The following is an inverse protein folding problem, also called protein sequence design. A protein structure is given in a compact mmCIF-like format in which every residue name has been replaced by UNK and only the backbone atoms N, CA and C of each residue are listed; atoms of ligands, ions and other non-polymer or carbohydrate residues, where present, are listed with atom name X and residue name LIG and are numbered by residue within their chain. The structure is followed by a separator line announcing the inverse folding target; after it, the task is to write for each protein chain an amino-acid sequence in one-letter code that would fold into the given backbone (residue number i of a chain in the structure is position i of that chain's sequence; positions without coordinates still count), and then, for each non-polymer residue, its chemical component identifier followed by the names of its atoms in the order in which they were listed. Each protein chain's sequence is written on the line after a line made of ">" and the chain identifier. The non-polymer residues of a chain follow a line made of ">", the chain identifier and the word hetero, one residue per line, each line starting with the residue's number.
data_IF_637851923345
#
_entry.id   IF_637851923345
#
_cell.length_a   1.000
_cell.length_b   1.000
_cell.length_c   1.000
_cell.angle_alpha   90.00
_cell.angle_beta   90.00
_cell.angle_gamma   90.00
#
_symmetry.space_group_name_H-M   'P 1'
#
loop_
_entity.id
_entity.type
_entity.pdbx_description
1 polymer ?
#
# COMPACT_ATOMS: atom_id res chain seq x y z
N UNK A 1 -33.72 -39.10 8.44
CA UNK A 1 -33.02 -39.28 7.71
C UNK A 1 -32.37 -38.31 7.17
N UNK A 2 -31.71 -37.44 7.89
CA UNK A 2 -31.18 -35.73 7.06
C UNK A 2 -30.10 -36.06 6.37
N UNK A 3 -29.90 -36.14 4.95
CA UNK A 3 -28.98 -35.87 3.81
C UNK A 3 -28.62 -34.39 4.02
N UNK A 4 -27.85 -33.69 4.95
CA UNK A 4 -27.41 -32.47 5.30
C UNK A 4 -26.38 -32.18 3.80
N UNK A 5 -27.35 -31.32 3.21
CA UNK A 5 -26.43 -30.90 1.70
C UNK A 5 -25.17 -30.05 2.79
N UNK A 6 -24.49 -30.40 2.57
CA UNK A 6 -23.29 -30.08 3.03
C UNK A 6 -22.87 -28.81 1.69
N UNK A 7 -23.17 -27.52 2.00
CA UNK A 7 -23.02 -26.81 1.59
C UNK A 7 -21.29 -26.38 0.53
N UNK A 8 -21.11 -26.41 -0.79
CA UNK A 8 -19.96 -26.23 -1.47
C UNK A 8 -18.61 -25.24 -0.28
N UNK A 9 -19.43 -24.41 0.13
CA UNK A 9 -18.55 -23.41 1.17
C UNK A 9 -18.22 -24.21 2.54
N UNK A 10 -18.47 -25.06 2.94
CA UNK A 10 -17.73 -26.21 4.12
C UNK A 10 -16.39 -26.67 3.69
N UNK A 11 -16.68 -27.69 2.38
CA UNK A 11 -15.87 -27.97 2.03
C UNK A 11 -14.47 -27.66 1.42
N UNK A 12 -14.09 -26.13 1.01
CA UNK A 12 -13.25 -25.54 0.88
C UNK A 12 -12.73 -24.95 2.49
N UNK A 13 -13.48 -25.07 3.49
CA UNK A 13 -12.40 -24.83 4.83
C UNK A 13 -11.95 -26.11 5.44
N UNK A 14 -11.96 -26.92 4.78
CA UNK A 14 -10.81 -28.05 5.37
C UNK A 14 -9.63 -28.22 4.54
N UNK A 15 -9.03 -27.79 3.77
CA UNK A 15 -8.25 -28.30 2.92
C UNK A 15 -7.01 -27.44 3.73
N UNK A 16 -6.31 -27.57 3.92
CA UNK A 16 -4.27 -26.98 4.58
C UNK A 16 -4.19 -25.24 3.28
N UNK A 17 -4.61 -25.83 1.79
CA UNK A 17 -4.53 -25.31 0.86
C UNK A 17 -5.39 -23.87 1.30
N UNK A 18 -6.55 -24.13 0.95
CA UNK A 18 -7.43 -22.67 1.41
C UNK A 18 -7.36 -22.10 2.67
N UNK A 19 -6.61 -22.95 3.53
CA UNK A 19 -6.52 -21.78 4.76
C UNK A 19 -5.19 -20.97 4.93
N UNK A 20 -4.00 -21.72 3.46
CA UNK A 20 -3.20 -20.91 3.59
C UNK A 20 -3.71 -19.89 2.72
N UNK A 21 -4.08 -19.75 1.71
CA UNK A 21 -4.94 -18.70 0.86
C UNK A 21 -5.68 -17.77 1.31
N UNK A 22 -6.45 -18.24 2.31
CA UNK A 22 -7.24 -17.32 3.55
C UNK A 22 -6.35 -16.29 4.05
N UNK A 23 -5.19 -17.02 4.70
CA UNK A 23 -4.14 -16.56 5.95
C UNK A 23 -3.71 -15.50 4.65
N UNK A 24 -3.12 -15.73 3.89
CA UNK A 24 -2.41 -14.77 3.18
C UNK A 24 -2.68 -13.40 2.07
N UNK A 25 -3.97 -14.00 2.01
CA UNK A 25 -5.05 -12.86 1.18
C UNK A 25 -5.24 -11.60 2.21
N UNK A 26 -5.69 -11.93 3.77
CA UNK A 26 -6.22 -11.56 4.62
C UNK A 26 -4.73 -10.83 5.22
N UNK A 27 -3.61 -11.69 4.96
CA UNK A 27 -2.56 -10.50 5.55
C UNK A 27 -2.27 -9.30 5.11
N UNK A 28 -2.15 -9.98 3.84
CA UNK A 28 -1.87 -8.86 2.40
C UNK A 28 -2.79 -7.37 2.64
N UNK A 29 -4.19 -7.88 2.83
CA UNK A 29 -5.05 -6.66 3.30
C UNK A 29 -4.27 -5.94 4.45
N UNK A 30 -4.16 -6.63 5.68
CA UNK A 30 -4.02 -5.49 6.50
C UNK A 30 -2.43 -4.99 6.64
N UNK A 31 -1.30 -5.69 5.90
CA UNK A 31 -0.51 -4.85 5.39
C UNK A 31 -0.86 -3.75 4.49
N UNK A 32 -1.72 -3.85 3.48
CA UNK A 32 -2.11 -2.54 2.78
C UNK A 32 -2.97 -1.72 3.74
N UNK A 33 -3.62 -1.94 4.60
CA UNK A 33 -4.34 -1.27 5.44
C UNK A 33 -3.50 -0.10 6.25
N UNK A 34 -2.59 -0.73 6.98
CA UNK A 34 -1.45 -0.20 7.17
C UNK A 34 -0.64 0.32 6.55
N UNK A 35 -0.39 0.18 5.44
CA UNK A 35 0.39 0.78 4.93
C UNK A 35 -0.31 2.17 4.01
N UNK A 36 -1.60 2.32 3.60
CA UNK A 36 -2.18 3.25 3.44
C UNK A 36 -2.69 4.47 4.19
N UNK A 37 -2.94 3.69 5.49
CA UNK A 37 -3.03 4.57 7.15
C UNK A 37 -2.02 5.16 7.20
N UNK A 38 -0.76 4.69 7.07
CA UNK A 38 0.46 5.66 7.66
C UNK A 38 0.39 6.09 6.60
N UNK A 39 0.28 6.03 5.39
CA UNK A 39 0.53 7.18 4.31
C UNK A 39 -0.19 8.60 4.15
N UNK A 40 -1.59 8.27 4.90
CA UNK A 40 -2.47 9.37 4.87
C UNK A 40 -2.61 9.82 6.18
N UNK A 41 -2.11 9.15 7.41
CA UNK A 41 -1.65 10.17 8.38
C UNK A 41 -0.66 10.96 8.56
N UNK A 42 0.98 10.49 7.57
CA UNK A 42 2.07 11.41 7.44
C UNK A 42 1.26 12.59 6.29
N UNK A 43 0.69 12.20 5.59
CA UNK A 43 0.20 13.07 4.22
C UNK A 43 -0.46 14.46 5.44
N UNK A 44 -1.60 14.05 6.58
CA UNK A 44 -1.66 15.14 7.04
C UNK A 44 -1.38 15.94 7.99
N UNK A 45 -0.30 15.24 8.52
CA UNK A 45 0.87 15.84 9.39
C UNK A 45 1.68 16.74 8.66
N UNK A 46 1.99 16.29 7.42
CA UNK A 46 2.83 17.45 6.64
C UNK A 46 2.43 17.78 5.56
N UNK A 47 0.83 17.89 5.54
CA UNK A 47 0.14 18.73 4.79
C UNK A 47 0.73 19.67 4.23
N UNK A 48 1.27 20.45 4.77
CA UNK A 48 1.70 22.30 4.31
C UNK A 48 3.09 21.96 3.33
N UNK A 49 3.67 20.49 3.20
CA UNK A 49 4.79 20.12 2.21
C UNK A 49 4.33 19.53 0.98
N UNK A 50 3.11 18.81 1.48
CA UNK A 50 2.11 17.68 0.21
C UNK A 50 1.78 18.80 -0.59
N UNK A 51 1.75 19.82 -0.85
CA UNK A 51 0.89 20.81 -1.89
C UNK A 51 2.45 21.08 -3.16
N UNK A 52 3.61 21.49 -2.27
CA UNK A 52 4.54 21.99 -3.01
C UNK A 52 5.47 20.37 -3.65
N UNK A 53 5.21 19.42 -2.80
CA UNK A 53 5.49 17.91 -3.28
C UNK A 53 4.52 17.63 -5.00
N UNK A 54 2.82 17.80 -4.34
CA UNK A 54 2.35 17.30 -5.74
C UNK A 54 2.38 18.54 -6.85
N UNK A 55 2.79 19.64 -6.82
CA UNK A 55 3.25 20.82 -7.75
C UNK A 55 4.51 20.61 -8.34
N UNK A 56 5.53 19.59 -7.56
CA UNK A 56 6.71 19.39 -8.11
C UNK A 56 6.56 17.92 -9.29
N UNK A 57 5.59 17.38 -8.97
CA UNK A 57 5.16 16.35 -9.93
C UNK A 57 5.07 16.85 -11.20
N UNK A 58 4.30 17.53 -11.43
CA UNK A 58 4.19 18.22 -12.85
C UNK A 58 3.00 17.33 -13.23
N UNK A 59 2.21 16.75 -12.56
CA UNK A 59 1.66 15.70 -13.60
C UNK A 59 0.14 16.16 -13.59
N UNK A 60 -0.22 17.09 -12.96
CA UNK A 60 -1.72 17.54 -12.54
C UNK A 60 -1.53 19.04 -13.17
N UNK A 61 -2.14 20.08 -13.35
CA UNK A 61 -2.09 21.73 -13.64
C UNK A 61 -1.91 22.16 -12.05
N UNK A 62 -0.75 22.93 -11.84
CA UNK A 62 -0.60 23.49 -10.67
C UNK A 62 -1.74 24.39 -9.95
N UNK A 63 -2.43 24.47 -10.66
CA UNK A 63 -3.97 24.87 -9.94
C UNK A 63 -4.97 24.13 -9.26
N UNK A 64 -4.37 22.73 -9.75
CA UNK A 64 -5.09 21.37 -8.71
C UNK A 64 -4.55 20.80 -7.66
N UNK A 65 -3.13 21.23 -7.61
CA UNK A 65 -1.88 20.71 -6.38
C UNK A 65 -2.67 21.15 -4.86
N UNK A 66 -3.35 22.12 -4.53
CA UNK A 66 -3.73 22.10 -3.65
C UNK A 66 -5.24 21.76 -2.84
N UNK A 67 -5.90 21.22 -3.75
CA UNK A 67 -7.21 20.28 -4.25
C UNK A 67 -7.28 19.27 -3.79
N UNK A 68 -5.73 18.28 -4.92
CA UNK A 68 -5.71 17.41 -4.68
C UNK A 68 -4.78 16.87 -3.03
N UNK A 69 -3.76 18.30 -3.05
CA UNK A 69 -3.28 17.80 -1.37
C UNK A 69 -4.36 17.48 -0.23
N UNK A 70 -5.95 18.35 -0.57
CA UNK A 70 -6.52 17.73 0.77
C UNK A 70 -7.30 16.49 0.32
N UNK A 71 -7.62 16.31 -0.72
CA UNK A 71 -8.42 14.96 -1.13
C UNK A 71 -7.60 13.83 -0.72
N UNK A 72 -6.90 13.94 -1.47
CA UNK A 72 -5.00 12.60 -1.29
C UNK A 72 -5.39 11.86 0.13
N UNK A 73 -5.48 12.55 1.40
CA UNK A 73 -4.62 11.81 2.85
C UNK A 73 -6.13 11.09 2.91
N UNK A 74 -7.19 11.89 2.98
CA UNK A 74 -9.03 10.95 3.26
C UNK A 74 -9.31 10.18 2.73
N UNK A 75 -8.68 9.87 1.41
CA UNK A 75 -8.74 8.97 0.44
C UNK A 75 -8.46 7.46 0.91
N UNK A 76 -7.02 8.19 1.21
CA UNK A 76 -5.96 6.79 1.66
C UNK A 76 -6.36 6.02 3.18
N UNK A 77 -7.04 7.19 3.99
CA UNK A 77 -7.98 6.71 4.98
C UNK A 77 -8.92 6.05 5.31
N UNK A 78 -10.12 6.61 4.68
CA UNK A 78 -10.79 5.96 3.70
C UNK A 78 -10.79 4.60 3.12
N UNK A 79 -9.71 4.08 2.18
CA UNK A 79 -9.23 2.70 1.63
C UNK A 79 -8.48 2.25 2.41
N UNK A 80 -7.80 2.62 3.61
CA UNK A 80 -7.22 2.12 5.02
C UNK A 80 -8.34 1.30 5.44
N UNK A 81 -9.45 1.80 5.93
CA UNK A 81 -10.50 1.18 6.84
C UNK A 81 -11.58 0.25 5.51
N UNK A 82 -11.84 0.55 4.60
CA UNK A 82 -12.00 -0.04 3.21
C UNK A 82 -11.82 -1.27 3.29
N UNK A 83 -10.38 -1.49 3.47
CA UNK A 83 -9.28 -2.83 3.00
C UNK A 83 -9.31 -3.76 4.39
N UNK A 84 -9.85 -3.40 5.33
CA UNK A 84 -10.39 -4.43 6.53
C UNK A 84 -11.52 -5.32 6.20
N UNK A 85 -12.21 -4.61 5.43
CA UNK A 85 -13.52 -5.38 4.48
C UNK A 85 -13.45 -6.37 4.01
N UNK A 86 -13.75 -7.60 3.48
CA UNK A 86 -13.16 -8.41 3.15
C UNK A 86 -14.25 -7.96 1.17
N UNK A 87 -13.62 -7.72 0.71
CA UNK A 87 -14.30 -6.90 -0.26
C UNK A 87 -13.34 -6.99 -1.57
N UNK A 88 -12.98 -7.18 -2.96
CA UNK A 88 -12.67 -6.87 -4.34
C UNK A 88 -12.59 -5.77 -4.49
N UNK A 89 -13.45 -4.91 -4.40
CA UNK A 89 -13.50 -3.44 -4.94
C UNK A 89 -12.79 -2.44 -3.68
N UNK A 90 -12.81 -2.92 -2.50
CA UNK A 90 -11.86 -2.16 -1.48
C UNK A 90 -9.93 -2.66 -2.51
N UNK A 91 -9.68 -3.80 -2.60
CA UNK A 91 -8.47 -4.16 -3.05
C UNK A 91 -8.26 -3.96 -4.28
N UNK A 92 -9.03 -3.81 -5.67
CA UNK A 92 -8.76 -3.01 -6.91
C UNK A 92 -9.07 -1.80 -6.74
N UNK A 93 -9.13 -1.13 -5.58
CA UNK A 93 -9.11 0.57 -5.86
C UNK A 93 -7.85 0.72 -5.02
N UNK A 94 -7.41 -0.18 -3.58
CA UNK A 94 -5.75 -0.07 -3.56
C UNK A 94 -4.91 -0.03 -4.33
N UNK A 95 -5.26 -1.08 -5.64
CA UNK A 95 -4.08 -1.59 -6.87
C UNK A 95 -3.98 0.04 -7.30
N UNK A 96 -5.86 0.35 -7.69
CA UNK A 96 -5.80 1.17 -8.82
C UNK A 96 -5.20 2.59 -8.41
N UNK A 97 -4.72 2.82 -6.38
CA UNK A 97 -4.30 4.11 -6.93
C UNK A 97 -2.89 4.21 -6.14
N UNK A 98 -2.36 2.99 -6.16
CA UNK A 98 -1.08 2.30 -6.00
C UNK A 98 -0.32 2.69 -7.43
N UNK A 99 -1.32 2.10 -8.95
CA UNK A 99 -1.01 2.09 -10.09
C UNK A 99 -1.26 3.93 -10.11
N UNK A 100 -1.90 4.68 -10.08
CA UNK A 100 -1.88 5.80 -10.53
C UNK A 100 -0.16 6.48 -9.85
N UNK A 101 0.06 6.67 -8.72
CA UNK A 101 1.28 7.11 -8.13
C UNK A 101 2.72 6.47 -8.71
N UNK A 102 2.30 4.81 -9.04
CA UNK A 102 3.54 4.23 -9.45
C UNK A 102 3.16 5.48 -11.08
N UNK A 103 2.71 5.32 -11.84
CA UNK A 103 2.43 6.04 -13.16
C UNK A 103 2.89 7.58 -12.73
N UNK A 104 2.88 8.03 -11.93
CA UNK A 104 3.09 9.38 -11.55
C UNK A 104 4.75 9.50 -11.35
N UNK A 105 5.30 8.55 -10.94
CA UNK A 105 6.53 8.25 -10.46
C UNK A 105 7.40 7.39 -11.47
N UNK A 106 7.23 7.35 -12.55
CA UNK A 106 7.63 6.71 -13.98
C UNK A 106 7.96 8.17 -14.80
N UNK A 107 6.45 8.87 -14.76
CA UNK A 107 6.17 10.27 -15.30
C UNK A 107 7.76 10.79 -15.80
N UNK A 108 7.96 11.22 -14.22
CA UNK A 108 8.62 11.42 -13.80
C UNK A 108 10.59 11.13 -13.85
N UNK A 109 10.27 10.21 -13.45
CA UNK A 109 11.92 9.07 -14.22
C UNK A 109 12.08 9.14 -15.32
N UNK A 110 11.23 9.36 -16.17
CA UNK A 110 11.53 9.27 -17.68
C UNK A 110 11.69 10.37 -18.18
N UNK A 111 11.07 11.32 -17.34
CA UNK A 111 11.90 13.10 -17.30
C UNK A 111 13.19 13.84 -17.12
N UNK A 112 14.41 12.47 -16.40
CA UNK A 112 15.65 12.52 -15.85
C UNK A 112 14.97 13.55 -15.08
N UNK A 113 13.80 13.27 -14.01
CA UNK A 113 13.66 13.97 -12.61
C UNK A 113 13.53 13.13 -11.52
N UNK A 114 14.80 12.38 -11.30
CA UNK A 114 14.70 11.40 -10.39
C UNK A 114 15.14 11.99 -9.06
N UNK A 115 15.59 13.09 -8.47
CA UNK A 115 15.62 14.34 -7.66
C UNK A 115 14.64 15.04 -6.86
N UNK A 116 13.32 14.26 -7.25
CA UNK A 116 12.17 14.99 -6.27
C UNK A 116 11.98 14.03 -5.20
N UNK A 117 11.25 14.91 -4.13
CA UNK A 117 11.01 14.02 -3.14
C UNK A 117 9.42 13.21 -4.01
N UNK A 118 9.86 12.01 -2.70
CA UNK A 118 8.45 11.29 -3.42
C UNK A 118 7.12 11.25 -2.48
N UNK A 119 7.49 12.25 -1.49
CA UNK A 119 6.19 12.56 -0.58
C UNK A 119 5.75 11.62 -0.06
N UNK A 120 6.81 10.29 0.12
CA UNK A 120 6.18 9.00 1.20
C UNK A 120 6.29 9.81 2.84
N UNK A 121 6.79 10.85 2.86
CA UNK A 121 7.01 11.10 4.56
C UNK A 121 7.43 10.19 5.01
N UNK A 122 7.98 8.72 5.21
CA UNK A 122 7.90 7.32 6.02
C UNK A 122 9.17 7.69 6.96
N UNK A 123 10.39 8.21 6.95
CA UNK A 123 11.27 8.15 7.72
C UNK A 123 12.29 9.76 8.04
N UNK A 124 11.02 10.41 7.55
CA UNK A 124 11.55 11.92 7.71
C UNK A 124 12.65 12.68 7.56
N UNK A 125 13.45 12.09 6.49
CA UNK A 125 14.43 11.66 5.78
C UNK A 125 13.87 12.04 3.93
N UNK A 126 14.29 13.00 3.27
CA UNK A 126 13.97 13.02 1.52
C UNK A 126 14.38 11.75 1.16
N UNK A 127 13.46 11.10 0.28
CA UNK A 127 13.48 9.90 -0.06
C UNK A 127 13.13 10.42 -1.68
N UNK A 128 14.34 10.55 -2.25
CA UNK A 128 14.38 10.37 -3.93
C UNK A 128 13.65 10.07 -5.17
N UNK A 129 13.24 10.02 -5.54
CA UNK A 129 12.41 9.01 -6.81
C UNK A 129 13.63 8.10 -7.44
N UNK A 130 12.99 7.16 -7.41
CA UNK A 130 14.51 5.72 -7.68
C UNK A 130 13.23 4.55 -8.35
N UNK A 131 13.66 3.36 -8.76
CA UNK A 131 13.92 2.44 -9.10
C UNK A 131 12.89 1.46 -8.29
N UNK A 132 13.31 1.78 -6.80
CA UNK A 132 13.50 1.01 -5.80
C UNK A 132 11.53 1.15 -5.57
N UNK A 133 11.18 2.55 -5.38
CA UNK A 133 9.83 3.11 -5.14
C UNK A 133 8.83 2.19 -6.15
N UNK A 134 9.22 1.97 -7.49
CA UNK A 134 8.81 1.61 -8.50
C UNK A 134 8.14 0.25 -8.19
N UNK A 135 9.48 -0.68 -8.03
CA UNK A 135 9.52 -2.42 -7.31
C UNK A 135 8.52 -2.19 -6.14
N UNK A 136 8.69 -1.38 -4.96
CA UNK A 136 7.77 -1.77 -3.97
C UNK A 136 6.62 -1.52 -4.48
N UNK A 137 5.90 -0.32 -5.01
CA UNK A 137 4.70 -0.20 -5.81
C UNK A 137 4.16 -1.67 -6.52
N UNK A 138 5.32 -2.16 -7.35
CA UNK A 138 4.78 -3.37 -8.19
C UNK A 138 4.18 -4.41 -7.08
N UNK A 139 5.28 -4.44 -6.06
CA UNK A 139 4.87 -5.74 -5.25
C UNK A 139 3.71 -5.52 -4.17
N UNK A 140 3.23 -4.26 -3.77
CA UNK A 140 1.99 -3.76 -3.16
C UNK A 140 0.97 -4.20 -4.38
N UNK A 141 0.91 -3.57 -5.17
CA UNK A 141 -0.21 -3.94 -6.37
C UNK A 141 -0.06 -5.76 -6.60
N UNK A 142 0.97 -6.47 -6.90
CA UNK A 142 0.36 -7.84 -6.63
C UNK A 142 -0.38 -8.19 -5.56
N UNK A 143 0.27 -7.65 -4.28
CA UNK A 143 -0.94 -8.12 -3.47
C UNK A 143 -1.98 -7.72 -3.45
N UNK A 144 -2.39 -6.79 -3.54
CA UNK A 144 -3.75 -5.99 -3.92
C UNK A 144 -4.34 -6.57 -4.57
N UNK A 145 -4.20 -7.33 -5.63
CA UNK A 145 -4.62 -7.82 -7.49
C UNK A 145 -5.44 -9.61 -6.27
N UNK A 146 -4.08 -9.72 -5.52
CA UNK A 146 -3.89 -11.27 -5.08
C UNK A 146 -5.11 -11.26 -3.96
N UNK A 147 -5.08 -10.00 -3.45
CA UNK A 147 -6.25 -9.96 -1.82
C UNK A 147 -7.33 -9.83 -2.84
N UNK A 148 -7.65 -9.47 -4.14
CA UNK A 148 -8.74 -9.02 -4.74
C UNK A 148 -9.36 -10.53 -4.81
N UNK A 149 -8.96 -11.20 -5.91
CA UNK A 149 -9.03 -12.06 -6.23
C UNK A 149 -9.77 -13.56 -5.41
N UNK A 150 -9.48 -13.17 -3.70
CA UNK A 150 -9.53 -14.20 -2.59
C UNK A 150 -10.27 -13.32 -1.49
N UNK A 151 -11.36 -12.99 -1.62
CA UNK A 151 -12.31 -12.20 -0.47
C UNK A 151 -12.65 -13.12 0.45
N UNK A 152 -11.80 -13.87 1.09
CA UNK A 152 -12.20 -14.68 2.06
C UNK A 152 -12.93 -13.87 3.38
N UNK A 153 -13.73 -14.59 3.85
CA UNK A 153 -14.01 -14.53 5.31
C UNK A 153 -14.04 -15.48 6.43
N UNK A 154 -12.65 -15.88 6.58
CA UNK A 154 -12.61 -16.76 8.26
C UNK A 154 -12.90 -16.65 8.95
N UNK A 155 -12.69 -17.68 10.06
CA UNK A 155 -13.23 -17.76 11.44
C UNK A 155 -12.39 -16.65 12.08
N UNK A 156 -12.96 -16.12 13.23
CA UNK A 156 -12.21 -15.35 14.22
C UNK A 156 -10.70 -15.73 14.40
N UNK A 157 -10.66 -16.52 14.93
CA UNK A 157 -9.25 -17.11 15.37
C UNK A 157 -8.09 -16.98 13.58
N UNK A 158 -8.67 -17.89 12.70
CA UNK A 158 -8.11 -17.13 11.49
C UNK A 158 -7.32 -15.52 11.25
N UNK A 159 -8.80 -14.80 11.51
CA UNK A 159 -8.43 -13.33 10.98
C UNK A 159 -7.49 -12.68 12.19
N UNK A 160 -7.90 -12.93 13.59
CA UNK A 160 -6.30 -12.78 13.91
C UNK A 160 -4.79 -12.86 13.82
N UNK A 161 -4.95 -14.27 13.91
CA UNK A 161 -3.59 -14.54 13.22
C UNK A 161 -2.96 -13.87 11.78
N UNK A 162 -4.21 -14.00 10.64
CA UNK A 162 -3.87 -13.31 9.58
C UNK A 162 -3.46 -11.83 9.67
N UNK A 163 -4.42 -11.17 10.59
CA UNK A 163 -3.90 -9.71 11.20
C UNK A 163 -2.89 -9.87 11.91
N UNK A 164 -2.34 -10.28 12.95
CA UNK A 164 -1.00 -10.55 13.68
C UNK A 164 0.14 -10.44 12.35
N UNK A 165 -0.25 -11.58 11.43
CA UNK A 165 1.00 -11.88 10.21
C UNK A 165 0.93 -10.72 9.35
N UNK A 166 0.02 -9.76 9.07
CA UNK A 166 -0.01 -8.92 8.33
C UNK A 166 0.60 -7.35 8.89
N UNK A 167 0.57 -7.15 10.38
CA UNK A 167 1.28 -6.50 11.32
C UNK A 167 2.60 -6.65 10.88
N UNK A 168 3.28 -8.35 11.20
CA UNK A 168 4.80 -8.36 11.38
C UNK A 168 5.16 -7.75 9.82
N UNK A 169 4.56 -8.47 8.61
CA UNK A 169 5.28 -7.99 7.57
C UNK A 169 5.11 -6.35 7.28
N UNK A 170 4.05 -6.13 7.79
CA UNK A 170 3.99 -4.34 7.54
C UNK A 170 5.39 -3.36 8.35
N UNK A 171 5.51 -4.17 9.33
CA UNK A 171 6.61 -3.82 10.24
C UNK A 171 8.14 -3.95 9.53
N UNK A 172 7.69 -5.26 8.97
CA UNK A 172 8.88 -5.65 8.30
C UNK A 172 9.24 -4.57 7.02
N UNK A 173 8.23 -4.59 6.42
CA UNK A 173 8.16 -3.56 4.85
C UNK A 173 8.51 -2.30 5.65
N UNK A 174 8.43 -1.93 6.61
CA UNK A 174 8.76 -0.11 7.09
C UNK A 174 10.09 -0.58 7.20
N UNK A 175 10.94 -1.60 8.06
CA UNK A 175 11.97 -1.47 8.27
C UNK A 175 12.88 -1.73 7.01
N UNK A 176 12.96 -2.44 6.20
CA UNK A 176 13.06 -2.48 4.65
C UNK A 176 13.38 -1.19 3.88
N UNK A 177 11.92 -0.26 4.25
CA UNK A 177 12.03 0.74 3.46
C UNK A 177 13.22 1.99 4.13
N UNK A 178 13.30 2.09 5.56
CA UNK A 178 14.28 2.73 6.21
C UNK A 178 15.48 2.11 6.06
N UNK A 179 16.20 1.03 5.51
CA UNK A 179 17.07 1.10 5.58
C UNK A 179 17.43 1.22 3.79
N UNK A 180 16.64 1.21 3.04
CA UNK A 180 16.76 1.35 1.12
C UNK A 180 17.49 3.42 1.76
N UNK A 181 16.60 4.01 2.05
CA UNK A 181 16.50 5.15 2.51
C UNK A 181 17.88 5.86 2.91
N UNK A 182 18.33 4.96 4.28
CA UNK A 182 19.60 5.26 4.72
C UNK A 182 20.92 4.91 3.58
N UNK A 183 20.41 3.43 3.04
CA UNK A 183 22.04 3.24 1.74
C UNK A 183 21.71 4.68 0.76
N UNK A 184 20.90 5.36 0.54
CA UNK A 184 20.79 6.16 -0.35
C UNK A 184 21.40 7.51 -0.08
N UNK A 185 21.02 7.71 1.20
CA UNK A 185 22.06 8.72 1.77
C UNK A 185 23.08 8.53 1.87
N UNK A 186 23.80 7.22 2.31
CA UNK A 186 25.35 6.84 2.56
C UNK A 186 26.16 7.39 1.24
N UNK A 187 25.35 6.99 0.08
CA UNK A 187 25.56 7.01 -1.31
C UNK A 187 25.77 8.03 -1.84
N UNK A 188 24.93 9.05 -1.49
CA UNK A 188 25.32 10.66 -1.81
C UNK A 188 25.87 11.38 -1.40
N UNK A 189 26.66 10.80 0.32
CA UNK A 189 27.54 11.72 1.21
C UNK A 189 28.76 10.61 0.65
N UNK A 190 29.32 9.81 0.35
CA UNK A 190 30.14 9.38 -0.19
C UNK A 190 30.42 9.84 -2.03
N UNK A 191 29.52 10.08 -2.94
CA UNK A 191 29.96 10.72 -3.61
C UNK A 191 30.29 12.23 -4.04
N UNK A 192 30.44 12.87 -2.82
CA UNK A 192 30.92 14.49 -2.52
C UNK A 192 32.29 14.38 -1.95
#
# INVERSE_FOLDING_TARGET
>A
MDSQLLTPEVALTTSWGSLLLALSALAGRVLLSATFLHAGVQKIRHHGLLVGVISNYRVIPEALAPLASWLLPPLELLLAIALLIPSSWSALTAAGLLLLFTAAILINLARGRAFIDCGCFQSGLRQELGWELVWRNAALIAIAVYSACFPVRPPLAISIAASLFGLVSYTLYQALNALGANRSALRSLAAR
#
